data_IF_748718951470
#
_entry.id   IF_748718951470
#
_cell.length_a   1.000
_cell.length_b   1.000
_cell.length_c   1.000
_cell.angle_alpha   90.00
_cell.angle_beta   90.00
_cell.angle_gamma   90.00
#
_symmetry.space_group_name_H-M   'P 1'
#
loop_
_entity.id
_entity.type
_entity.pdbx_description
1 polymer ?
#
# COMPACT_ATOMS: atom_id res chain seq x y z
N UNK A 1 -1.74 -4.33 22.30
CA UNK A 1 -1.92 -4.35 21.00
C UNK A 1 -2.64 -5.29 20.36
N UNK A 2 -2.58 -6.53 21.13
CA UNK A 2 -3.64 -7.58 20.20
C UNK A 2 -4.83 -7.56 20.69
N UNK A 3 -5.86 -6.62 21.75
CA UNK A 3 -6.96 -6.05 21.43
C UNK A 3 -7.47 -5.06 20.31
N UNK A 4 -6.97 -3.94 20.24
CA UNK A 4 -6.94 -3.35 18.99
C UNK A 4 -6.92 -3.63 17.50
N UNK A 5 -6.61 -4.96 17.19
CA UNK A 5 -6.14 -5.42 16.46
C UNK A 5 -7.16 -6.19 15.65
N UNK A 6 -8.36 -6.82 16.77
CA UNK A 6 -9.43 -7.79 16.87
C UNK A 6 -10.64 -7.24 16.52
N UNK A 7 -10.47 -5.74 16.51
CA UNK A 7 -11.61 -4.75 16.03
C UNK A 7 -11.32 -4.76 14.45
N UNK A 8 -9.96 -5.41 13.66
CA UNK A 8 -9.95 -5.58 12.41
C UNK A 8 -10.58 -6.49 11.59
N UNK A 9 -11.36 -7.98 12.64
CA UNK A 9 -11.17 -8.74 11.92
C UNK A 9 -12.46 -9.02 11.51
N UNK A 10 -13.60 -8.15 11.38
CA UNK A 10 -14.69 -8.40 10.72
C UNK A 10 -14.52 -7.99 9.10
N UNK A 11 -13.51 -6.58 9.32
CA UNK A 11 -13.13 -6.83 7.72
C UNK A 11 -11.99 -7.16 6.92
N UNK A 12 -11.71 -8.25 7.52
CA UNK A 12 -10.93 -9.65 6.96
C UNK A 12 -11.38 -9.07 5.31
N UNK A 13 -12.81 -9.45 5.06
CA UNK A 13 -12.89 -9.74 3.51
C UNK A 13 -12.16 -8.45 2.26
N UNK A 14 -12.69 -7.11 3.23
CA UNK A 14 -11.92 -5.95 2.58
C UNK A 14 -10.52 -5.65 2.95
N UNK A 15 -9.78 -6.04 3.68
CA UNK A 15 -8.54 -6.22 3.28
C UNK A 15 -7.72 -6.92 2.27
N UNK A 16 -8.49 -8.25 2.31
CA UNK A 16 -8.51 -9.30 1.15
C UNK A 16 -8.27 -8.60 -0.14
N UNK A 17 -9.25 -8.08 -0.49
CA UNK A 17 -9.63 -7.00 -1.82
C UNK A 17 -8.62 -6.44 -1.61
N UNK A 18 -8.10 -5.52 -0.77
CA UNK A 18 -7.06 -4.28 -1.16
C UNK A 18 -6.13 -4.90 -1.60
N UNK A 19 -5.27 -5.83 -0.58
CA UNK A 19 -4.80 -6.48 -0.92
C UNK A 19 -4.36 -7.30 -1.95
N UNK A 20 -5.38 -7.83 -2.82
CA UNK A 20 -5.14 -8.69 -4.76
C UNK A 20 -5.28 -7.38 -5.04
N UNK A 21 -5.75 -5.99 -4.86
CA UNK A 21 -5.96 -4.91 -5.79
C UNK A 21 -4.14 -4.61 -5.70
N UNK A 22 -3.80 -4.10 -4.87
CA UNK A 22 -2.46 -3.85 -4.75
C UNK A 22 -1.63 -4.57 -5.53
N UNK A 23 -1.56 -5.98 -5.28
CA UNK A 23 -0.91 -6.50 -5.94
C UNK A 23 -1.03 -6.95 -7.04
N UNK A 24 -2.05 -6.34 -7.92
CA UNK A 24 -2.16 -6.57 -9.82
C UNK A 24 -1.47 -5.48 -9.90
N UNK A 25 -1.82 -4.25 -9.53
CA UNK A 25 -1.18 -2.74 -9.41
C UNK A 25 0.29 -3.07 -9.58
N UNK A 26 0.86 -3.66 -8.55
CA UNK A 26 2.14 -3.78 -8.36
C UNK A 26 2.98 -4.52 -9.22
N UNK A 27 2.04 -5.98 -10.09
CA UNK A 27 2.38 -6.72 -11.48
C UNK A 27 2.42 -5.98 -12.40
N UNK A 28 1.12 -5.33 -12.83
CA UNK A 28 1.15 -4.04 -13.76
C UNK A 28 2.62 -3.23 -13.90
N UNK A 29 2.92 -2.73 -12.93
CA UNK A 29 3.90 -1.37 -13.30
C UNK A 29 5.17 -2.51 -12.96
N UNK A 30 5.78 -3.46 -12.36
CA UNK A 30 7.13 -3.90 -12.75
C UNK A 30 6.45 -4.81 -14.74
N UNK A 31 5.66 -4.94 -14.74
CA UNK A 31 5.35 -5.38 -16.22
C UNK A 31 6.31 -3.96 -17.55
N UNK A 32 5.36 -3.24 -16.89
CA UNK A 32 5.68 -2.13 -18.04
C UNK A 32 7.18 -1.82 -18.69
N UNK A 33 8.13 -1.71 -17.54
CA UNK A 33 9.31 -1.95 -18.19
C UNK A 33 9.64 -3.26 -19.16
N UNK A 34 9.35 -4.14 -19.58
CA UNK A 34 9.40 -5.25 -20.18
C UNK A 34 8.55 -4.75 -21.75
N UNK A 35 7.23 -4.25 -21.49
CA UNK A 35 6.73 -3.51 -22.82
C UNK A 35 7.45 -2.67 -23.29
N UNK A 36 8.17 -1.83 -22.47
CA UNK A 36 8.88 -0.83 -23.14
C UNK A 36 9.99 -1.53 -23.77
N UNK A 37 10.57 -2.21 -23.51
CA UNK A 37 12.01 -3.22 -24.43
C UNK A 37 11.30 -3.45 -25.34
N UNK A 38 10.27 -4.37 -25.48
CA UNK A 38 10.06 -4.89 -26.67
C UNK A 38 9.42 -3.46 -27.97
N UNK A 39 8.96 -2.45 -27.23
CA UNK A 39 8.37 -0.90 -28.25
C UNK A 39 9.75 -0.78 -28.52
N UNK A 40 11.07 -1.05 -27.87
CA UNK A 40 12.31 -0.26 -28.54
C UNK A 40 12.84 -1.43 -29.72
N UNK A 41 12.81 -2.52 -28.96
CA UNK A 41 13.85 -3.73 -29.77
C UNK A 41 13.27 -4.25 -31.01
N UNK A 42 11.55 -4.16 -30.48
CA UNK A 42 10.88 -4.90 -31.96
C UNK A 42 10.12 -4.48 -32.87
N UNK A 43 10.35 -2.61 -32.48
CA UNK A 43 9.60 -1.58 -32.47
C UNK A 43 10.41 -0.61 -33.45
N UNK A 44 11.38 -0.24 -32.56
CA UNK A 44 11.99 1.48 -33.15
C UNK A 44 13.36 0.72 -33.65
N UNK A 45 14.02 -0.17 -33.11
CA UNK A 45 15.20 -0.80 -33.89
C UNK A 45 14.46 -1.12 -34.94
N UNK A 46 14.10 -2.13 -35.11
CA UNK A 46 13.29 -2.95 -35.95
C UNK A 46 12.56 -2.28 -37.05
N UNK A 47 12.34 -0.45 -36.90
CA UNK A 47 11.22 0.58 -37.79
C UNK A 47 10.03 -0.04 -38.26
N UNK A 48 9.78 -0.84 -37.26
CA UNK A 48 8.23 -1.58 -37.16
C UNK A 48 7.14 -0.83 -36.28
N UNK A 49 6.67 0.19 -37.23
CA UNK A 49 5.86 1.12 -36.51
C UNK A 49 4.91 0.42 -36.12
N UNK A 50 4.13 -0.90 -36.88
CA UNK A 50 3.08 -1.68 -36.49
C UNK A 50 3.03 -2.10 -35.17
N UNK A 51 4.31 -2.80 -34.76
CA UNK A 51 4.73 -3.49 -33.52
C UNK A 51 4.12 -2.20 -32.53
N UNK A 52 4.70 -1.22 -32.62
CA UNK A 52 5.31 -0.03 -31.77
C UNK A 52 3.87 0.79 -31.52
N UNK A 53 2.33 0.91 -32.13
CA UNK A 53 0.87 0.86 -31.80
C UNK A 53 0.58 -0.46 -31.31
N UNK A 54 0.38 -1.76 -31.69
CA UNK A 54 0.07 -2.74 -30.98
C UNK A 54 0.31 -2.68 -29.37
N UNK A 55 1.55 -3.09 -28.62
CA UNK A 55 2.41 -2.81 -27.50
C UNK A 55 2.12 -1.55 -26.98
N UNK A 56 2.26 -0.51 -27.28
CA UNK A 56 2.05 1.18 -26.77
C UNK A 56 -0.07 0.52 -26.49
N UNK A 57 -0.31 0.02 -27.12
CA UNK A 57 -1.93 0.13 -26.78
C UNK A 57 -2.21 -0.89 -25.75
N UNK A 58 -1.28 -1.56 -26.05
CA UNK A 58 -1.47 -3.18 -24.77
C UNK A 58 -0.66 -2.16 -23.44
N UNK A 59 0.60 -1.59 -23.31
CA UNK A 59 0.69 -0.70 -22.34
C UNK A 59 -0.22 0.12 -21.40
N UNK A 60 -0.67 1.25 -22.79
CA UNK A 60 -2.15 1.71 -22.17
C UNK A 60 -3.12 1.10 -21.44
N UNK A 61 -3.99 0.48 -21.85
CA UNK A 61 -4.90 -0.51 -21.53
C UNK A 61 -4.13 -0.94 -20.27
N UNK A 62 -3.07 -1.52 -20.03
CA UNK A 62 -2.74 -1.92 -19.01
C UNK A 62 -2.08 -1.26 -17.24
N UNK A 63 -1.96 -0.02 -17.91
CA UNK A 63 -1.97 1.07 -17.52
C UNK A 63 -3.00 1.58 -16.99
N UNK A 64 -4.18 1.99 -17.74
CA UNK A 64 -5.42 2.17 -17.15
C UNK A 64 -5.88 1.03 -16.06
N UNK A 65 -5.44 -0.15 -16.42
CA UNK A 65 -6.34 -1.28 -15.36
C UNK A 65 -5.51 -1.18 -13.88
N UNK A 66 -4.08 -1.11 -13.65
CA UNK A 66 -3.64 -0.59 -12.42
C UNK A 66 -3.87 1.17 -12.11
N UNK A 67 -3.99 1.60 -12.84
CA UNK A 67 -4.86 2.93 -12.45
C UNK A 67 -6.18 2.34 -11.86
N UNK A 68 -7.41 1.82 -12.40
CA UNK A 68 -8.53 1.70 -11.71
C UNK A 68 -8.42 0.88 -10.57
N UNK A 69 -7.53 -0.26 -10.77
CA UNK A 69 -7.01 -0.66 -9.28
C UNK A 69 -6.64 -0.61 -8.20
N UNK A 70 -5.55 0.61 -8.42
CA UNK A 70 -5.18 1.62 -7.22
C UNK A 70 -6.07 2.57 -6.49
N UNK A 71 -7.73 3.19 -7.46
CA UNK A 71 -8.62 3.85 -6.86
C UNK A 71 -9.15 2.86 -6.35
N UNK A 72 -9.60 1.81 -6.85
CA UNK A 72 -10.10 0.54 -6.24
C UNK A 72 -9.52 0.03 -4.63
N UNK A 73 -8.21 -0.22 -4.52
CA UNK A 73 -7.88 -0.74 -3.13
C UNK A 73 -7.51 0.93 -2.55
N UNK A 74 -7.50 2.04 -2.71
CA UNK A 74 -7.62 3.27 -2.30
C UNK A 74 -9.06 3.45 -1.09
N UNK A 75 -9.98 2.95 -2.37
CA UNK A 75 -11.62 2.86 -1.70
C UNK A 75 -11.61 2.14 -0.50
N UNK A 76 -11.13 0.94 -1.10
CA UNK A 76 -11.10 0.01 0.05
C UNK A 76 -10.53 -0.14 1.35
N UNK A 77 -9.29 0.42 1.32
CA UNK A 77 -8.52 0.46 2.36
C UNK A 77 -9.08 1.55 3.47
N UNK A 78 -9.78 2.61 2.53
CA UNK A 78 -10.19 4.07 3.17
C UNK A 78 -11.57 3.79 3.84
N UNK A 79 -12.22 2.69 3.59
CA UNK A 79 -13.86 2.34 4.11
C UNK A 79 -12.92 0.82 5.01
N UNK A 80 -12.61 0.28 4.92
CA UNK A 80 -11.95 -0.28 6.25
C UNK A 80 -11.14 0.47 7.42
N UNK A 81 -9.94 1.72 7.16
CA UNK A 81 -9.83 2.60 8.22
C UNK A 81 -10.80 3.46 8.72
N UNK A 82 -12.11 3.82 7.90
CA UNK A 82 -12.56 4.93 8.37
C UNK A 82 -13.68 3.88 9.35
N UNK A 83 -14.20 2.31 8.51
CA UNK A 83 -15.31 1.46 9.93
C UNK A 83 -14.32 1.23 10.99
N UNK A 84 -12.98 0.99 10.85
CA UNK A 84 -12.46 0.05 11.95
C UNK A 84 -12.37 1.59 13.04
N UNK A 85 -12.42 2.82 12.48
CA UNK A 85 -11.94 4.29 13.34
C UNK A 85 -13.27 4.45 14.07
N UNK A 86 -14.45 4.04 13.25
CA UNK A 86 -15.51 4.55 13.67
C UNK A 86 -15.96 3.54 14.70
N UNK A 87 -15.64 2.21 14.98
CA UNK A 87 -15.75 1.24 16.44
C UNK A 87 -15.13 1.32 17.48
N UNK A 88 -13.99 2.07 17.15
CA UNK A 88 -13.13 2.58 18.33
C UNK A 88 -13.48 3.60 18.78
N UNK A 89 -13.90 4.39 18.32
CA UNK A 89 -14.40 5.94 18.81
C UNK A 89 -16.14 5.92 19.41
N UNK A 90 -16.49 4.70 19.08
CA UNK A 90 -18.09 4.12 19.81
C UNK A 90 -17.45 3.66 21.29
N UNK A 91 -16.72 2.52 21.08
CA UNK A 91 -16.48 2.17 22.35
C UNK A 91 -15.38 2.60 23.44
N UNK A 92 -14.80 3.37 22.74
CA UNK A 92 -14.06 4.66 23.87
C UNK A 92 -14.92 5.68 24.44
N UNK A 93 -16.09 5.63 23.07
CA UNK A 93 -17.13 7.05 24.13
C UNK A 93 -17.73 5.82 25.20
N UNK A 94 -18.05 5.12 24.58
CA UNK A 94 -19.07 4.40 25.96
C UNK A 94 -18.27 3.97 27.18
N UNK A 95 -17.18 3.92 26.58
CA UNK A 95 -16.14 3.77 27.98
C UNK A 95 -16.12 4.63 28.85
N UNK A 96 -15.90 5.84 27.83
CA UNK A 96 -15.44 7.12 29.14
C UNK A 96 -16.81 7.60 29.50
N UNK A 97 -18.22 7.38 29.37
CA UNK A 97 -19.36 7.55 29.52
C UNK A 97 -19.68 6.33 31.13
N UNK A 98 -18.85 5.38 31.00
CA UNK A 98 -18.91 4.45 32.62
C UNK A 98 -17.89 4.90 33.81
N UNK A 99 -17.25 6.18 33.43
CA UNK A 99 -15.77 6.75 34.52
C UNK A 99 -16.63 6.98 35.45
N UNK A 100 -15.94 6.44 36.81
CA UNK A 100 -16.24 7.79 37.85
C UNK A 100 -15.76 9.00 37.96
N UNK A 101 -16.03 9.68 38.77
CA UNK A 101 -15.37 11.03 39.10
C UNK A 101 -14.03 10.48 39.40
N UNK A 102 -13.38 9.43 40.39
CA UNK A 102 -12.30 9.52 40.41
C UNK A 102 -11.54 8.60 39.60
N UNK A 103 -11.80 7.93 38.29
CA UNK A 103 -11.30 7.44 37.08
C UNK A 103 -10.95 9.08 35.86
N UNK A 104 -11.50 10.39 36.37
CA UNK A 104 -11.67 11.58 35.68
C UNK A 104 -10.55 12.29 36.08
N UNK A 105 -10.30 12.16 37.39
CA UNK A 105 -9.08 12.85 38.16
C UNK A 105 -8.14 12.27 38.00
N UNK A 106 -8.44 11.00 37.32
CA UNK A 106 -6.88 10.08 37.11
C UNK A 106 -6.32 10.31 35.55
N UNK A 107 -7.30 9.89 34.55
CA UNK A 107 -7.31 10.43 32.92
C UNK A 107 -7.66 11.61 32.65
N UNK A 108 -6.99 13.18 32.82
CA UNK A 108 -7.46 14.35 32.08
C UNK A 108 -8.65 14.09 31.58
N UNK A 109 -9.66 15.02 31.54
CA UNK A 109 -10.73 15.02 30.41
C UNK A 109 -9.81 15.57 29.01
N UNK A 110 -9.02 16.14 29.11
CA UNK A 110 -8.06 16.92 27.79
C UNK A 110 -7.31 15.49 27.50
N UNK A 111 -6.75 14.45 28.22
CA UNK A 111 -6.25 13.35 27.92
C UNK A 111 -6.79 12.04 27.30
N UNK A 112 -8.31 12.33 27.54
CA UNK A 112 -9.59 11.32 27.25
C UNK A 112 -9.63 11.93 25.78
N UNK A 113 -10.17 13.30 25.48
CA UNK A 113 -10.12 13.87 24.42
C UNK A 113 -9.01 13.74 23.26
N UNK A 114 -8.06 14.18 23.48
CA UNK A 114 -6.91 13.70 22.65
C UNK A 114 -6.19 11.94 22.54
N UNK A 115 -7.11 11.15 23.33
CA UNK A 115 -6.74 9.74 22.85
C UNK A 115 -8.40 9.25 22.30
N UNK A 116 -9.57 9.99 22.01
CA UNK A 116 -10.68 10.12 21.20
C UNK A 116 -10.25 10.13 20.24
N UNK A 117 -9.57 11.18 19.99
CA UNK A 117 -9.35 12.01 18.83
C UNK A 117 -8.17 11.43 17.81
N UNK A 118 -7.34 11.89 18.24
CA UNK A 118 -5.70 11.69 18.02
C UNK A 118 -5.10 10.25 17.77
N UNK A 119 -5.31 9.80 19.19
CA UNK A 119 -4.93 8.65 18.79
C UNK A 119 -5.87 7.43 18.14
N UNK A 120 -7.05 7.19 17.67
CA UNK A 120 -8.15 6.87 16.63
C UNK A 120 -7.37 7.37 15.48
N UNK A 121 -7.56 8.56 14.85
CA UNK A 121 -6.86 8.68 13.84
C UNK A 121 -5.49 8.59 13.48
N UNK A 122 -4.77 8.98 14.17
CA UNK A 122 -3.27 7.52 14.44
C UNK A 122 -3.26 5.94 13.70
N UNK A 123 -4.26 5.39 14.72
CA UNK A 123 -4.49 3.96 14.13
C UNK A 123 -5.24 3.77 12.84
N UNK A 124 -6.31 4.87 13.04
CA UNK A 124 -6.82 4.77 11.51
C UNK A 124 -6.08 5.16 10.41
N UNK A 125 -5.13 5.92 10.35
CA UNK A 125 -4.28 6.26 9.49
C UNK A 125 -3.10 4.77 8.88
N UNK A 126 -2.66 4.23 10.32
CA UNK A 126 -2.27 3.10 10.03
C UNK A 126 -2.11 2.07 9.57
N UNK A 127 -3.80 1.60 10.22
CA UNK A 127 -4.73 0.58 9.22
C UNK A 127 -4.61 1.20 7.66
N UNK A 128 -4.75 2.23 7.48
CA UNK A 128 -4.52 2.58 5.86
C UNK A 128 -3.34 2.50 4.90
N UNK A 129 -2.13 3.31 5.72
CA UNK A 129 -0.94 2.83 5.58
C UNK A 129 -0.11 1.22 5.14
N UNK A 130 -0.61 0.48 5.97
CA UNK A 130 -1.05 -0.77 6.04
C UNK A 130 -1.28 -1.53 5.00
N UNK A 131 -2.29 -1.34 4.42
CA UNK A 131 -2.78 -1.95 3.41
C UNK A 131 -2.41 -1.08 1.98
N UNK A 132 -1.80 -0.01 2.15
CA UNK A 132 -1.53 0.54 0.47
C UNK A 132 0.45 0.73 0.77
N UNK A 133 1.07 1.14 1.50
CA UNK A 133 2.41 1.61 1.15
C UNK A 133 3.08 0.55 1.77
N UNK A 134 2.77 -0.03 2.93
CA UNK A 134 3.59 -0.76 3.87
C UNK A 134 4.01 -2.10 3.41
N UNK A 135 2.83 -2.46 2.92
CA UNK A 135 3.18 -3.89 1.96
C UNK A 135 3.74 -3.92 0.56
N UNK A 136 3.30 -2.37 -0.13
CA UNK A 136 3.88 -2.00 -1.06
C UNK A 136 4.95 -2.16 -1.74
N UNK A 137 5.68 -1.21 -0.44
CA UNK A 137 6.66 -0.96 -0.65
C UNK A 137 8.12 -1.91 -0.74
N UNK A 138 7.70 -3.23 0.37
CA UNK A 138 9.01 -3.55 0.63
C UNK A 138 8.99 -5.21 -0.55
N UNK A 139 7.59 -5.64 -1.46
CA UNK A 139 7.37 -5.89 -2.35
C UNK A 139 7.69 -5.52 -3.51
N UNK A 140 7.86 -4.02 -3.80
CA UNK A 140 7.99 -3.64 -5.09
C UNK A 140 9.76 -3.84 -5.43
N UNK A 141 10.27 -3.72 -3.88
CA UNK A 141 12.07 -3.71 -3.83
C UNK A 141 12.48 -4.98 -4.54
N UNK A 142 11.70 -6.38 -3.70
CA UNK A 142 11.84 -7.51 -3.72
C UNK A 142 11.76 -7.74 -4.99
N UNK A 143 10.19 -7.76 -5.88
CA UNK A 143 10.51 -8.06 -7.07
C UNK A 143 10.99 -7.14 -7.80
N UNK A 144 11.42 -6.09 -7.47
CA UNK A 144 11.78 -5.36 -8.46
C UNK A 144 13.23 -5.31 -9.21
N UNK A 145 14.08 -6.27 -7.58
CA UNK A 145 15.17 -6.73 -7.67
C UNK A 145 15.29 -7.97 -8.56
N UNK A 146 14.02 -8.72 -8.34
CA UNK A 146 13.80 -9.84 -9.00
C UNK A 146 14.07 -9.58 -10.44
N UNK A 147 13.16 -8.83 -11.14
CA UNK A 147 12.65 -8.27 -12.61
C UNK A 147 13.97 -7.64 -13.11
N UNK A 148 14.98 -6.76 -12.09
CA UNK A 148 16.17 -6.36 -12.87
C UNK A 148 17.13 -8.05 -13.27
N UNK A 149 17.33 -8.81 -12.70
CA UNK A 149 18.04 -9.84 -13.10
C UNK A 149 17.23 -11.13 -14.05
N UNK A 150 16.34 -10.56 -14.78
CA UNK A 150 15.27 -11.32 -15.97
C UNK A 150 15.80 -10.08 -17.05
N UNK A 151 15.85 -9.33 -16.81
CA UNK A 151 16.20 -8.25 -18.23
C UNK A 151 17.97 -8.02 -17.96
N UNK A 152 18.56 -7.66 -17.13
CA UNK A 152 20.14 -8.08 -17.55
C UNK A 152 20.84 -8.16 -16.01
N UNK A 153 21.19 -9.42 -16.03
CA UNK A 153 22.03 -10.06 -14.75
C UNK A 153 22.91 -8.82 -14.24
N UNK A 154 23.96 -7.95 -15.23
CA UNK A 154 25.02 -7.47 -15.34
C UNK A 154 24.22 -6.17 -14.22
N UNK A 155 23.45 -5.59 -14.67
CA UNK A 155 23.18 -4.21 -14.03
C UNK A 155 22.09 -5.31 -12.67
N UNK A 156 21.53 -5.81 -12.48
CA UNK A 156 21.23 -6.20 -11.41
C UNK A 156 21.99 -6.61 -10.65
N UNK A 157 23.65 -6.36 -10.51
CA UNK A 157 24.19 -6.72 -9.79
C UNK A 157 24.54 -5.69 -8.64
N UNK A 158 24.40 -3.89 -9.77
CA UNK A 158 24.29 -2.74 -8.81
C UNK A 158 23.30 -2.46 -8.28
N UNK A 159 22.04 -2.90 -8.93
CA UNK A 159 21.04 -2.68 -7.48
C UNK A 159 20.94 -3.71 -6.88
N UNK A 160 21.75 -5.07 -6.55
CA UNK A 160 22.02 -5.39 -5.26
C UNK A 160 22.89 -4.92 -4.37
N UNK A 161 23.55 -4.68 -4.97
CA UNK A 161 24.79 -3.40 -4.09
C UNK A 161 23.91 -2.03 -3.39
N UNK A 162 23.46 -1.18 -4.35
CA UNK A 162 22.50 -0.34 -4.28
C UNK A 162 21.67 -0.20 -2.78
N UNK A 163 20.40 -1.36 -3.01
CA UNK A 163 19.09 -1.21 -2.12
C UNK A 163 19.38 -1.53 -0.81
N UNK A 164 20.65 -2.35 -0.37
CA UNK A 164 21.19 -2.20 1.00
C UNK A 164 21.80 -0.76 1.60
N UNK A 165 23.26 -0.24 1.12
CA UNK A 165 23.15 1.01 1.00
C UNK A 165 21.91 2.14 1.47
N UNK A 166 20.90 2.22 -0.03
CA UNK A 166 20.00 3.34 0.80
C UNK A 166 19.04 2.22 1.59
N UNK A 167 18.72 1.11 1.78
CA UNK A 167 17.98 0.74 3.32
C UNK A 167 19.12 0.94 4.41
N UNK A 168 20.38 1.19 4.76
CA UNK A 168 21.19 1.78 5.71
C UNK A 168 21.02 2.74 5.66
N UNK A 169 21.30 3.78 4.75
CA UNK A 169 20.53 5.06 5.40
C UNK A 169 19.14 5.42 5.58
N UNK A 170 18.39 4.66 4.89
CA UNK A 170 17.24 5.42 5.40
C UNK A 170 17.06 5.27 7.16
N UNK A 171 17.80 3.74 7.51
CA UNK A 171 17.13 3.35 8.92
C UNK A 171 18.32 4.32 9.50
N UNK A 172 19.51 4.96 9.23
CA UNK A 172 20.24 5.36 10.26
C UNK A 172 19.86 6.56 10.56
#
# INVERSE_FOLDING_TARGET
MQQVLSYLKPYRKWMIVAWSLMLIELLVELWQPLLMEKIIDDGVMAKNLSVVWTWGAVMLGASLLSFAAGIANSFAASYVGQEYGFAIRKHLFEKIQSFSFANLERFSTASLITRMTNDVTQIQNMVFMSLRIALRAPLLVVFGVVMSFAVHVQLAFVFVVAVPILVIFLLS
#
